data_IF_364220749367
#
_entry.id   IF_364220749367
#
_cell.length_a   1.000
_cell.length_b   1.000
_cell.length_c   1.000
_cell.angle_alpha   90.00
_cell.angle_beta   90.00
_cell.angle_gamma   90.00
#
_symmetry.space_group_name_H-M   'P 1'
#
loop_
_entity.id
_entity.type
_entity.pdbx_description
1 polymer ?
#
# COMPACT_ATOMS: atom_id res chain seq x y z
N UNK A 1 -8.65 -18.75 -4.47
CA UNK A 1 -7.80 -17.93 -5.15
C UNK A 1 -6.54 -18.10 -4.26
N UNK A 2 -6.54 -18.74 -3.80
CA UNK A 2 -4.54 -18.77 -2.87
C UNK A 2 -4.49 -20.68 -2.08
N UNK A 3 -5.07 -21.22 -2.59
CA UNK A 3 -5.30 -22.91 -2.44
C UNK A 3 -3.45 -23.22 -2.53
N UNK A 4 -2.46 -22.72 -3.05
CA UNK A 4 -0.72 -22.77 -3.14
C UNK A 4 -0.90 -22.49 -1.82
N UNK A 5 -1.19 -21.32 -0.80
CA UNK A 5 -0.69 -20.79 0.33
C UNK A 5 -1.39 -21.60 1.50
N UNK A 6 -2.38 -22.44 0.87
CA UNK A 6 -2.97 -22.90 2.68
C UNK A 6 -2.65 -23.51 4.12
N UNK A 7 -1.53 -24.22 3.42
CA UNK A 7 -0.96 -24.40 4.61
C UNK A 7 0.43 -23.68 5.23
N UNK A 8 0.47 -22.01 4.70
CA UNK A 8 0.69 -21.15 5.84
C UNK A 8 0.36 -19.86 5.04
N UNK A 9 -0.89 -19.54 5.76
CA UNK A 9 -1.78 -17.89 6.15
C UNK A 9 -0.82 -17.03 6.29
N UNK A 10 -0.23 -17.16 7.25
CA UNK A 10 0.90 -15.99 7.74
C UNK A 10 1.81 -15.41 6.33
N UNK A 11 2.54 -16.21 5.78
CA UNK A 11 2.78 -16.03 4.35
C UNK A 11 1.92 -15.20 3.56
N UNK A 12 1.21 -15.90 3.02
CA UNK A 12 -0.04 -15.00 2.55
C UNK A 12 -0.37 -14.21 2.60
N UNK A 13 -1.06 -13.98 3.85
CA UNK A 13 -1.00 -12.44 4.50
C UNK A 13 0.06 -11.39 4.31
N UNK A 14 1.48 -11.97 4.83
CA UNK A 14 2.55 -10.92 4.33
C UNK A 14 2.77 -10.78 2.60
N UNK A 15 2.54 -11.43 2.22
CA UNK A 15 2.31 -11.26 0.30
C UNK A 15 1.57 -10.35 0.04
N UNK A 16 -0.03 -10.43 0.59
CA UNK A 16 -0.70 -9.37 0.40
C UNK A 16 -0.42 -8.34 0.63
N UNK A 17 0.13 -8.27 2.26
CA UNK A 17 0.75 -7.30 2.66
C UNK A 17 1.66 -5.99 1.85
N UNK A 18 2.69 -6.77 1.61
CA UNK A 18 3.62 -6.42 1.29
C UNK A 18 3.67 -5.74 -0.20
N UNK A 19 3.10 -6.87 -1.31
CA UNK A 19 2.35 -5.99 -2.08
C UNK A 19 1.27 -5.23 -2.21
N UNK A 20 0.93 -4.57 -1.21
CA UNK A 20 -0.12 -3.51 -1.36
C UNK A 20 0.24 -2.46 -0.74
N UNK A 21 0.92 -2.58 0.70
CA UNK A 21 1.01 -1.48 1.19
C UNK A 21 1.94 -0.27 0.72
N UNK A 22 2.58 0.17 0.27
CA UNK A 22 3.66 0.39 -0.44
C UNK A 22 3.10 1.87 -1.20
N UNK A 23 1.66 1.53 -1.80
CA UNK A 23 1.16 2.27 -2.55
C UNK A 23 0.74 3.84 -1.75
N UNK A 24 0.45 4.57 -2.66
CA UNK A 24 0.34 6.24 -2.41
C UNK A 24 -0.65 6.78 -2.63
N UNK A 25 -1.76 5.90 -3.87
CA UNK A 25 -3.29 6.80 -3.88
C UNK A 25 -3.96 6.31 -3.45
N UNK A 26 -5.35 7.19 -3.50
CA UNK A 26 -7.13 6.98 -3.23
C UNK A 26 -7.29 5.74 -4.58
N UNK A 27 -6.66 5.88 -5.58
CA UNK A 27 -6.83 5.39 -7.09
C UNK A 27 -6.37 3.79 -6.70
N UNK A 28 -4.99 3.60 -6.00
CA UNK A 28 -4.69 2.36 -5.67
C UNK A 28 -5.42 1.45 -4.85
N UNK A 29 -5.94 2.11 -3.55
CA UNK A 29 -7.10 1.81 -2.86
C UNK A 29 -8.79 1.20 -2.91
N UNK A 30 -8.66 1.98 -4.26
CA UNK A 30 -10.20 1.23 -4.72
C UNK A 30 -9.65 0.28 -5.82
N UNK A 31 -8.37 0.12 -6.77
CA UNK A 31 -8.12 -1.32 -7.63
C UNK A 31 -8.12 -2.77 -6.54
N UNK A 32 -7.01 -2.27 -5.40
CA UNK A 32 -7.24 -3.64 -4.50
C UNK A 32 -8.87 -3.90 -3.94
N UNK A 33 -9.40 -3.08 -3.41
CA UNK A 33 -10.86 -2.95 -2.85
C UNK A 33 -11.51 -3.86 -4.00
N UNK A 34 -11.35 -3.55 -5.38
CA UNK A 34 -12.09 -3.94 -6.10
C UNK A 34 -11.64 -5.51 -6.91
N UNK A 35 -10.36 -5.73 -6.76
CA UNK A 35 -9.49 -7.17 -6.65
C UNK A 35 -9.78 -8.00 -5.66
N UNK A 36 -10.40 -7.58 -4.69
CA UNK A 36 -10.59 -8.64 -3.48
C UNK A 36 -12.31 -8.51 -3.06
N UNK A 37 -13.11 -7.73 -3.65
CA UNK A 37 -14.28 -8.25 -3.66
C UNK A 37 -14.89 -9.16 -3.39
N UNK A 38 -14.64 -9.68 -4.47
CA UNK A 38 -15.15 -11.28 -5.10
C UNK A 38 -14.86 -12.31 -4.45
N UNK A 39 -14.02 -12.23 -3.64
CA UNK A 39 -12.85 -13.21 -2.86
C UNK A 39 -13.06 -14.04 -1.76
N UNK A 40 -12.62 -14.71 -1.07
CA UNK A 40 -12.79 -15.35 0.55
C UNK A 40 -11.61 -14.81 0.90
N UNK A 41 -11.68 -13.36 2.17
CA UNK A 41 -10.83 -12.76 2.30
C UNK A 41 -10.52 -13.48 3.52
N UNK A 42 -11.39 -14.05 4.28
CA UNK A 42 -11.82 -14.42 5.63
C UNK A 42 -9.79 -14.49 6.54
N UNK A 43 -9.36 -15.17 5.99
CA UNK A 43 -8.01 -15.33 6.97
C UNK A 43 -6.97 -13.86 6.42
N UNK A 44 -7.26 -13.35 5.25
CA UNK A 44 -6.43 -12.11 5.25
C UNK A 44 -7.05 -10.76 5.93
N UNK A 45 -8.35 -10.58 6.21
CA UNK A 45 -8.72 -9.20 6.25
C UNK A 45 -8.13 -8.06 7.38
N UNK A 46 -7.31 -8.69 7.96
CA UNK A 46 -6.30 -7.53 9.15
C UNK A 46 -5.29 -7.40 8.26
N UNK A 47 -4.21 -8.08 7.59
CA UNK A 47 -3.36 -7.56 6.63
C UNK A 47 -3.59 -6.70 5.37
N UNK A 48 -4.90 -6.77 4.66
CA UNK A 48 -5.46 -6.10 3.95
C UNK A 48 -5.70 -4.90 4.03
N UNK A 49 -6.45 -4.51 5.66
CA UNK A 49 -7.26 -3.85 6.22
C UNK A 49 -5.76 -2.92 6.79
N UNK A 50 -4.75 -3.33 7.15
CA UNK A 50 -3.48 -3.02 7.29
C UNK A 50 -2.76 -2.13 6.14
N UNK A 51 -2.71 -2.51 4.80
CA UNK A 51 -2.47 -1.77 4.35
C UNK A 51 -3.37 -1.23 3.33
N UNK A 52 -4.36 -0.89 3.79
CA UNK A 52 -5.12 0.34 2.99
C UNK A 52 -4.63 1.72 4.17
N UNK A 53 -4.72 0.92 5.13
CA UNK A 53 -4.24 2.50 6.35
C UNK A 53 -2.98 3.08 5.78
N UNK A 54 -2.61 1.82 5.54
CA UNK A 54 -0.82 2.45 4.85
C UNK A 54 -0.52 3.22 3.85
N UNK A 55 -1.99 2.45 2.64
CA UNK A 55 -1.68 3.77 1.53
C UNK A 55 -2.19 4.49 1.99
N UNK A 56 -3.43 5.15 2.70
CA UNK A 56 -3.87 6.10 2.88
C UNK A 56 -2.97 7.36 4.04
N UNK A 57 -2.30 6.61 5.02
CA UNK A 57 -1.35 7.44 5.36
C UNK A 57 0.06 7.83 4.35
N UNK A 58 0.68 6.79 3.43
CA UNK A 58 1.46 7.45 2.22
C UNK A 58 0.78 8.86 1.66
N UNK A 59 -0.33 8.79 1.17
CA UNK A 59 -1.20 9.30 0.40
C UNK A 59 -0.96 10.61 0.91
N UNK A 60 -1.75 10.64 2.04
CA UNK A 60 -1.78 11.99 3.34
C UNK A 60 -0.54 12.51 3.52
N UNK A 61 0.87 11.87 3.77
CA UNK A 61 2.14 12.19 3.62
C UNK A 61 2.21 12.91 2.50
N UNK A 62 2.57 12.01 1.29
CA UNK A 62 2.73 12.97 0.42
C UNK A 62 2.17 14.03 -0.38
N UNK A 63 0.41 13.70 -0.52
CA UNK A 63 0.02 15.16 -0.30
C UNK A 63 0.23 16.58 0.19
N UNK A 64 0.53 15.78 1.55
CA UNK A 64 1.10 16.83 2.97
C UNK A 64 2.50 17.59 2.43
N UNK A 65 3.63 16.83 1.95
CA UNK A 65 5.08 16.74 1.92
C UNK A 65 5.53 16.82 0.93
N UNK A 66 5.44 16.53 -0.07
CA UNK A 66 5.68 16.35 -1.21
C UNK A 66 6.69 17.80 -1.91
N UNK A 67 5.93 18.80 -1.60
CA UNK A 67 6.23 20.01 -2.39
C UNK A 67 7.57 20.31 -1.20
N UNK A 68 7.45 20.58 -0.32
CA UNK A 68 8.56 20.58 1.06
C UNK A 68 9.68 19.78 0.99
N UNK A 69 9.72 18.54 0.73
CA UNK A 69 10.77 17.62 0.14
C UNK A 69 11.41 17.98 -1.27
N UNK A 70 10.27 18.38 -1.76
CA UNK A 70 11.12 18.76 -3.26
C UNK A 70 11.90 20.38 -3.19
N UNK A 71 11.67 21.04 -2.62
CA UNK A 71 12.46 22.95 -2.13
C UNK A 71 12.83 22.57 -1.72
N UNK A 72 13.41 21.70 -0.44
CA UNK A 72 14.52 21.13 0.26
C UNK A 72 15.37 20.79 -0.36
N UNK A 73 15.04 19.61 -1.23
CA UNK A 73 16.48 18.75 -2.04
C UNK A 73 17.17 19.98 -2.89
N UNK A 74 16.03 20.82 -3.69
CA UNK A 74 16.29 21.82 -4.52
C UNK A 74 17.04 22.66 -4.14
N UNK A 75 17.15 23.36 -3.21
CA UNK A 75 17.85 24.51 -2.13
C UNK A 75 19.06 23.91 -2.05
N UNK A 76 19.01 22.91 -1.50
CA UNK A 76 20.47 22.29 -1.00
C UNK A 76 21.39 21.60 -2.32
N UNK A 77 20.84 21.69 -3.61
CA UNK A 77 21.69 20.95 -4.84
C UNK A 77 21.60 19.68 -4.82
N UNK A 78 20.58 19.37 -4.44
CA UNK A 78 20.25 17.64 -4.25
C UNK A 78 19.66 17.62 -5.49
N UNK A 79 18.95 18.15 -6.16
CA UNK A 79 18.11 17.96 -7.20
C UNK A 79 18.10 18.26 -8.09
N UNK A 80 18.93 17.41 -9.17
CA UNK A 80 19.36 17.63 -10.82
C UNK A 80 18.22 17.63 -11.74
N UNK A 81 17.70 18.61 -12.02
CA UNK A 81 16.21 18.91 -12.86
C UNK A 81 17.17 18.05 -14.65
#
# INVERSE_FOLDING_TARGET
FYARYSKSMTLFGNIVRFGTQHFASEADIADIENFFKDKDTKDITRPLQQSIEKIRSNAAWLGRDAKDVKDWLGSNGYLVV
#
